data_IF_526499219253
#
_entry.id   IF_526499219253
#
_cell.length_a   1.000
_cell.length_b   1.000
_cell.length_c   1.000
_cell.angle_alpha   90.00
_cell.angle_beta   90.00
_cell.angle_gamma   90.00
#
_symmetry.space_group_name_H-M   'P 1'
#
loop_
_entity.id
_entity.type
_entity.pdbx_description
1 polymer ?
#
# COMPACT_ATOMS: atom_id res chain seq x y z
N UNK A 1 -4.62 -57.24 -20.33
CA UNK A 1 -3.11 -56.36 -21.36
C UNK A 1 -2.71 -55.29 -21.44
N UNK A 2 -1.93 -55.52 -20.50
CA UNK A 2 -1.28 -53.65 -20.50
C UNK A 2 -0.34 -53.61 -21.52
N UNK A 3 -0.58 -52.55 -22.31
CA UNK A 3 0.54 -51.98 -23.11
C UNK A 3 1.14 -50.43 -22.55
N UNK A 4 2.35 -51.13 -22.10
CA UNK A 4 3.48 -50.00 -21.62
C UNK A 4 4.07 -49.64 -23.03
N UNK A 5 4.08 -47.96 -23.70
CA UNK A 5 4.83 -47.28 -24.54
C UNK A 5 6.46 -47.18 -23.55
N UNK A 6 7.28 -47.19 -24.47
CA UNK A 6 9.16 -47.31 -24.48
C UNK A 6 8.96 -46.52 -25.05
N UNK A 7 9.60 -44.97 -24.53
CA UNK A 7 10.33 -43.91 -25.34
C UNK A 7 11.67 -43.99 -25.19
N UNK A 8 11.98 -43.92 -26.65
CA UNK A 8 13.17 -43.65 -26.96
C UNK A 8 13.91 -42.58 -26.42
N UNK A 9 14.77 -42.60 -26.33
CA UNK A 9 16.62 -41.86 -25.94
C UNK A 9 16.93 -41.68 -27.40
N UNK A 10 17.07 -40.93 -27.91
CA UNK A 10 17.80 -39.82 -29.03
C UNK A 10 18.66 -39.26 -28.46
N UNK A 11 20.28 -39.61 -28.14
CA UNK A 11 21.30 -38.84 -27.42
C UNK A 11 21.54 -37.86 -28.78
N UNK A 12 21.14 -36.71 -28.96
CA UNK A 12 22.07 -35.33 -29.94
C UNK A 12 22.58 -34.77 -28.90
N UNK A 13 24.42 -35.18 -29.51
CA UNK A 13 25.27 -34.01 -28.82
C UNK A 13 24.92 -32.24 -29.34
N UNK A 14 25.27 -32.03 -28.34
CA UNK A 14 24.78 -30.43 -28.15
C UNK A 14 25.99 -29.75 -28.24
N UNK A 15 26.64 -29.00 -29.38
CA UNK A 15 27.41 -28.13 -29.89
C UNK A 15 27.10 -26.46 -29.65
N UNK A 16 26.88 -25.70 -28.74
CA UNK A 16 26.43 -24.41 -28.33
C UNK A 16 25.86 -23.83 -29.49
N UNK A 17 24.43 -23.24 -29.28
CA UNK A 17 23.97 -22.00 -29.79
C UNK A 17 22.36 -22.35 -29.54
N UNK A 18 21.76 -22.00 -28.90
CA UNK A 18 19.99 -21.40 -28.16
C UNK A 18 20.11 -22.12 -26.99
N UNK A 19 19.73 -21.14 -26.26
CA UNK A 19 18.98 -20.75 -25.04
C UNK A 19 17.20 -21.36 -25.33
N UNK A 20 17.20 -22.21 -26.22
CA UNK A 20 15.42 -22.46 -26.00
C UNK A 20 15.01 -22.29 -24.31
N UNK A 21 14.10 -21.69 -24.05
CA UNK A 21 13.60 -21.50 -23.18
C UNK A 21 12.29 -22.61 -23.56
N UNK A 22 12.60 -23.73 -22.21
CA UNK A 22 11.78 -24.92 -21.82
C UNK A 22 10.29 -24.56 -22.18
N UNK A 23 9.59 -25.62 -22.92
CA UNK A 23 7.85 -25.27 -22.90
C UNK A 23 7.54 -25.06 -21.13
N UNK A 24 7.38 -24.02 -20.82
CA UNK A 24 6.19 -23.75 -19.81
C UNK A 24 5.29 -23.10 -21.24
N UNK A 25 4.00 -24.32 -21.31
CA UNK A 25 2.70 -24.47 -21.65
C UNK A 25 1.95 -23.28 -20.35
N UNK A 26 1.94 -22.35 -20.10
CA UNK A 26 1.16 -21.17 -19.56
C UNK A 26 -0.25 -21.98 -19.94
N UNK A 27 -0.79 -22.73 -18.96
CA UNK A 27 -2.37 -23.17 -19.17
C UNK A 27 -2.99 -21.52 -19.11
N UNK A 28 -3.51 -21.34 -20.10
CA UNK A 28 -4.38 -19.95 -20.17
C UNK A 28 -6.20 -20.36 -19.55
N UNK A 29 -5.91 -20.95 -18.32
CA UNK A 29 -7.54 -21.02 -17.83
C UNK A 29 -8.47 -20.19 -18.19
N UNK A 30 -9.94 -20.26 -17.74
CA UNK A 30 -11.15 -19.38 -17.61
C UNK A 30 -10.57 -18.69 -16.42
N UNK A 31 -10.45 -17.48 -16.36
CA UNK A 31 -10.02 -16.12 -15.40
C UNK A 31 -11.59 -15.91 -14.52
N UNK A 32 -10.89 -16.53 -13.22
CA UNK A 32 -11.68 -16.48 -12.13
C UNK A 32 -12.52 -14.96 -11.66
N UNK A 33 -13.42 -14.33 -12.15
CA UNK A 33 -13.87 -13.10 -11.15
C UNK A 33 -14.97 -13.51 -10.08
N UNK A 34 -15.13 -13.17 -8.76
CA UNK A 34 -16.02 -12.83 -7.91
C UNK A 34 -17.43 -11.49 -8.65
N UNK A 35 -18.08 -12.27 -8.88
CA UNK A 35 -19.52 -11.14 -8.64
C UNK A 35 -19.55 -9.85 -7.48
N UNK A 36 -19.60 -8.81 -7.39
CA UNK A 36 -20.64 -7.91 -6.49
C UNK A 36 -21.37 -7.17 -6.87
N UNK A 37 -22.27 -7.61 -5.76
CA UNK A 37 -23.96 -6.76 -6.29
C UNK A 37 -23.60 -5.49 -5.47
N UNK A 38 -24.16 -4.33 -6.60
CA UNK A 38 -24.77 -3.25 -6.26
C UNK A 38 -24.55 -2.79 -4.19
N UNK A 39 -25.33 -3.60 -4.24
CA UNK A 39 -25.58 -3.24 -2.12
C UNK A 39 -24.58 -3.70 -1.42
N UNK A 40 -23.62 -4.26 -1.86
CA UNK A 40 -22.33 -5.18 -1.48
C UNK A 40 -21.59 -3.98 -1.43
N UNK A 41 -21.13 -3.33 -2.08
CA UNK A 41 -20.56 -2.38 -2.59
C UNK A 41 -20.89 -1.19 -1.81
N UNK A 42 -22.19 -0.77 -1.78
CA UNK A 42 -23.14 0.46 -0.74
C UNK A 42 -21.96 0.43 0.42
N UNK A 43 -22.77 -1.32 1.40
CA UNK A 43 -22.50 -1.31 2.76
C UNK A 43 -20.76 -1.23 3.23
N UNK A 44 -19.93 -1.42 1.90
CA UNK A 44 -18.26 -1.57 2.24
C UNK A 44 -17.51 0.13 1.91
N UNK A 45 -18.29 0.78 1.28
CA UNK A 45 -17.88 2.51 0.97
C UNK A 45 -18.74 3.69 1.81
N UNK A 46 -19.47 3.19 2.82
CA UNK A 46 -20.76 4.34 2.96
C UNK A 46 -19.81 5.00 3.87
N UNK A 47 -18.28 4.80 4.25
CA UNK A 47 -17.94 5.79 5.63
C UNK A 47 -16.76 6.34 4.51
N UNK A 48 -16.55 6.28 3.25
CA UNK A 48 -15.27 6.69 2.39
C UNK A 48 -15.44 8.23 2.21
N UNK A 49 -14.23 8.95 1.56
CA UNK A 49 -14.50 10.63 1.59
C UNK A 49 -15.10 10.70 0.10
N UNK A 50 -15.99 11.50 -0.15
CA UNK A 50 -16.60 11.97 -1.06
C UNK A 50 -15.27 12.61 -2.37
N UNK A 51 -15.34 12.07 -3.78
CA UNK A 51 -14.74 12.18 -4.49
C UNK A 51 -15.04 13.24 -5.91
N UNK A 52 -14.01 13.75 -5.96
CA UNK A 52 -14.29 15.29 -7.02
C UNK A 52 -14.93 14.91 -7.95
N UNK A 53 -15.92 15.88 -8.69
CA UNK A 53 -16.75 15.54 -10.07
C UNK A 53 -15.53 15.01 -11.28
N UNK A 54 -14.55 16.17 -11.01
CA UNK A 54 -13.48 16.22 -12.34
C UNK A 54 -12.44 14.95 -12.04
N UNK A 55 -12.72 14.22 -11.19
CA UNK A 55 -11.43 13.08 -11.20
C UNK A 55 -12.48 11.78 -11.83
N UNK A 56 -13.79 11.83 -11.33
CA UNK A 56 -14.39 10.44 -11.94
C UNK A 56 -15.08 11.17 -13.14
N UNK A 57 -14.85 12.19 -13.50
CA UNK A 57 -15.29 12.50 -15.09
C UNK A 57 -14.22 11.84 -16.22
N UNK A 58 -12.68 12.06 -15.73
CA UNK A 58 -11.54 12.05 -16.16
C UNK A 58 -11.62 10.00 -16.29
N UNK A 59 -12.17 9.01 -15.54
CA UNK A 59 -12.78 7.84 -15.15
C UNK A 59 -13.68 7.42 -16.71
N UNK A 60 -14.57 8.16 -16.60
CA UNK A 60 -15.65 7.98 -17.22
C UNK A 60 -15.46 8.43 -18.74
N UNK A 61 -14.66 9.51 -19.09
CA UNK A 61 -13.69 9.62 -20.18
C UNK A 61 -12.97 8.76 -20.69
N UNK A 62 -12.13 8.07 -20.50
CA UNK A 62 -11.14 7.26 -20.01
C UNK A 62 -11.38 5.48 -19.65
N UNK A 63 -12.37 5.42 -19.16
CA UNK A 63 -13.11 4.15 -19.42
C UNK A 63 -11.85 3.12 -18.84
N UNK A 64 -10.39 3.48 -18.19
CA UNK A 64 -9.28 3.09 -17.54
C UNK A 64 -8.92 3.88 -16.52
N UNK A 65 -8.42 3.07 -15.48
CA UNK A 65 -7.80 3.91 -14.32
C UNK A 65 -6.84 2.84 -13.91
N UNK A 66 -5.77 3.00 -13.42
CA UNK A 66 -4.73 2.32 -12.74
C UNK A 66 -4.04 2.91 -11.71
N UNK A 67 -4.61 2.85 -10.31
CA UNK A 67 -4.05 3.34 -9.31
C UNK A 67 -2.71 2.81 -8.67
N UNK A 68 -1.62 3.59 -8.96
CA UNK A 68 -0.03 2.64 -8.96
C UNK A 68 1.08 3.46 -7.59
N UNK A 69 1.74 2.83 -7.45
CA UNK A 69 2.60 3.38 -6.64
C UNK A 69 2.55 4.22 -5.22
N UNK A 70 3.32 5.00 -4.26
CA UNK A 70 2.66 5.24 -3.40
C UNK A 70 1.71 6.84 -3.47
N UNK A 71 0.50 6.81 -2.93
CA UNK A 71 -0.54 7.81 -3.34
C UNK A 71 -0.43 8.59 -1.88
N UNK A 72 0.42 8.79 -0.99
CA UNK A 72 0.50 9.15 0.22
C UNK A 72 -0.48 9.11 1.33
N UNK A 73 -0.90 7.56 1.00
CA UNK A 73 -0.81 6.61 2.53
C UNK A 73 -2.42 6.37 2.23
N UNK A 74 -3.02 7.04 0.44
CA UNK A 74 -4.79 6.24 0.39
C UNK A 74 -4.40 4.89 -0.31
N UNK A 75 -5.73 4.08 0.44
CA UNK A 75 -5.94 2.90 0.43
C UNK A 75 -6.84 2.81 -0.89
N UNK A 76 -5.70 2.07 -1.95
CA UNK A 76 -5.82 1.99 -3.70
C UNK A 76 -7.15 1.20 -3.54
N UNK A 77 -7.22 0.01 -2.85
CA UNK A 77 -8.51 -1.17 -2.98
C UNK A 77 -9.86 -0.48 -2.61
N UNK A 78 -9.79 -0.04 -1.77
CA UNK A 78 -11.00 0.87 -0.84
C UNK A 78 -11.39 1.92 -2.33
N UNK A 79 -10.51 3.18 -2.51
CA UNK A 79 -11.21 3.59 -3.99
C UNK A 79 -11.28 3.20 -5.01
N UNK A 80 -10.68 2.31 -5.55
CA UNK A 80 -10.94 1.24 -6.89
C UNK A 80 -12.33 1.42 -6.68
N UNK A 81 -12.62 0.47 -5.59
CA UNK A 81 -14.18 -0.02 -5.24
C UNK A 81 -15.29 1.02 -5.38
N UNK A 82 -15.10 2.38 -4.38
CA UNK A 82 -15.58 3.48 -4.41
C UNK A 82 -15.99 4.20 -5.73
N UNK A 83 -15.02 4.00 -6.48
CA UNK A 83 -15.29 4.56 -8.13
C UNK A 83 -16.14 3.36 -8.92
N UNK A 84 -15.71 2.20 -8.77
CA UNK A 84 -16.56 1.50 -9.10
C UNK A 84 -18.43 1.29 -8.99
N UNK A 85 -18.40 1.68 -7.77
CA UNK A 85 -20.02 1.94 -6.98
C UNK A 85 -20.50 3.48 -8.02
N UNK A 86 -19.46 4.29 -7.83
CA UNK A 86 -20.25 5.55 -8.53
C UNK A 86 -20.62 5.32 -9.68
N UNK A 87 -19.55 4.94 -10.53
CA UNK A 87 -19.96 4.70 -11.91
C UNK A 87 -21.48 4.05 -12.30
N UNK A 88 -21.13 2.97 -11.29
CA UNK A 88 -22.61 2.22 -11.27
C UNK A 88 -23.78 3.11 -10.75
N UNK A 89 -24.01 3.80 -9.84
CA UNK A 89 -24.96 5.05 -9.66
C UNK A 89 -25.55 5.46 -10.39
N UNK A 90 -23.93 6.00 -11.10
CA UNK A 90 -24.32 7.45 -12.05
C UNK A 90 -24.98 6.84 -13.52
N UNK A 91 -24.87 5.53 -13.79
CA UNK A 91 -25.96 5.06 -14.61
C UNK A 91 -26.77 4.69 -14.21
N UNK A 92 -27.35 4.32 -13.34
CA UNK A 92 -28.74 3.86 -12.52
C UNK A 92 -29.42 5.59 -12.33
N UNK A 93 -29.07 6.12 -12.48
CA UNK A 93 -29.57 8.11 -12.57
C UNK A 93 -30.06 8.11 -13.51
N UNK A 94 -29.09 8.03 -14.17
CA UNK A 94 -29.63 8.64 -15.84
C UNK A 94 -30.90 7.65 -16.73
N UNK A 95 -30.76 6.34 -16.11
CA UNK A 95 -31.89 5.78 -16.85
C UNK A 95 -33.37 6.20 -16.51
N UNK A 96 -33.13 6.91 -14.82
CA UNK A 96 -34.95 6.89 -14.23
C UNK A 96 -35.61 8.39 -15.20
N UNK A 97 -34.99 8.80 -15.68
CA UNK A 97 -35.24 10.28 -16.29
C UNK A 97 -35.54 9.95 -17.98
N UNK A 98 -36.73 9.24 -17.96
CA UNK A 98 -37.83 9.73 -18.87
C UNK A 98 -37.74 8.74 -20.46
N UNK A 99 -38.46 8.17 -20.83
CA UNK A 99 -38.72 7.36 -22.10
C UNK A 99 -38.91 6.00 -22.44
N UNK A 100 -37.32 5.66 -22.45
CA UNK A 100 -36.90 3.95 -22.75
C UNK A 100 -36.41 3.25 -21.43
N UNK A 101 -37.18 2.40 -20.90
CA UNK A 101 -36.49 1.45 -19.40
C UNK A 101 -35.57 0.45 -19.92
N UNK A 102 -34.61 0.37 -20.79
CA UNK A 102 -33.44 -0.32 -20.78
C UNK A 102 -32.52 0.43 -20.32
N UNK A 103 -32.60 -0.36 -18.78
CA UNK A 103 -31.63 -0.59 -17.45
C UNK A 103 -30.71 -1.37 -18.16
N UNK A 104 -29.23 -0.60 -18.44
CA UNK A 104 -28.30 -1.09 -18.68
C UNK A 104 -27.83 -1.08 -17.46
N UNK A 105 -28.25 -3.07 -16.74
CA UNK A 105 -27.89 -3.71 -15.60
C UNK A 105 -25.85 -3.82 -16.10
N UNK A 106 -24.70 -2.66 -15.02
CA UNK A 106 -23.76 -3.03 -15.03
C UNK A 106 -23.27 -4.15 -14.23
N UNK A 107 -22.79 -5.06 -15.03
CA UNK A 107 -22.17 -5.99 -14.13
C UNK A 107 -20.85 -5.80 -13.68
N UNK A 108 -20.57 -5.56 -12.26
CA UNK A 108 -18.99 -5.41 -11.52
C UNK A 108 -17.97 -7.36 -11.29
N UNK A 109 -17.51 -7.07 -12.15
CA UNK A 109 -16.31 -8.50 -12.54
C UNK A 109 -15.33 -7.91 -11.05
N UNK A 110 -15.18 -8.43 -10.17
CA UNK A 110 -13.73 -8.49 -8.84
C UNK A 110 -12.87 -9.45 -9.33
N UNK A 111 -11.77 -8.98 -9.28
CA UNK A 111 -10.84 -9.94 -9.24
C UNK A 111 -9.81 -9.92 -8.05
N UNK A 112 -9.26 -11.11 -7.69
CA UNK A 112 -8.43 -10.68 -6.10
C UNK A 112 -7.25 -11.66 -6.71
N UNK A 113 -5.96 -11.04 -6.26
CA UNK A 113 -4.80 -11.76 -6.61
C UNK A 113 -4.89 -13.31 -5.45
N UNK A 114 -5.17 -13.65 -4.71
CA UNK A 114 -5.78 -15.30 -4.03
C UNK A 114 -6.58 -15.68 -5.58
N UNK A 115 -6.95 -15.63 -6.04
CA UNK A 115 -7.44 -16.73 -7.27
C UNK A 115 -6.95 -17.34 -7.84
N UNK A 116 -7.47 -18.54 -7.74
CA UNK A 116 -6.42 -20.03 -8.85
C UNK A 116 -5.66 -19.63 -10.20
N UNK A 117 -5.80 -17.88 -10.38
CA UNK A 117 -5.10 -18.77 -11.35
C UNK A 117 -4.26 -17.34 -11.52
N UNK A 118 -2.87 -17.00 -11.74
CA UNK A 118 -1.92 -15.92 -11.73
C UNK A 118 -1.93 -14.94 -12.99
N UNK A 119 -2.11 -15.33 -14.49
CA UNK A 119 -2.37 -14.78 -15.39
C UNK A 119 -3.62 -14.64 -16.27
N UNK A 120 -3.68 -13.23 -16.53
CA UNK A 120 -5.46 -12.81 -16.70
C UNK A 120 -4.96 -12.25 -18.29
N UNK A 121 -6.16 -13.18 -19.32
CA UNK A 121 -6.17 -12.58 -20.35
C UNK A 121 -7.06 -11.51 -20.50
N UNK A 122 -7.04 -10.19 -20.54
CA UNK A 122 -7.81 -9.11 -19.95
C UNK A 122 -8.26 -8.66 -21.38
N UNK A 123 -8.05 -8.87 -22.73
CA UNK A 123 -8.61 -8.42 -23.83
C UNK A 123 -9.68 -9.40 -24.38
N UNK A 124 -9.04 -10.95 -24.14
CA UNK A 124 -10.16 -12.07 -24.10
C UNK A 124 -11.57 -12.08 -23.37
N UNK A 125 -11.30 -11.40 -22.00
CA UNK A 125 -12.47 -10.96 -21.06
C UNK A 125 -12.99 -9.70 -21.58
N UNK A 126 -12.63 -8.56 -21.90
CA UNK A 126 -13.40 -7.50 -22.39
C UNK A 126 -14.04 -7.71 -23.50
N UNK A 127 -13.59 -8.72 -24.95
CA UNK A 127 -14.22 -9.07 -25.90
C UNK A 127 -15.35 -9.79 -26.11
N UNK A 128 -14.78 -10.79 -24.80
CA UNK A 128 -16.48 -12.23 -24.68
C UNK A 128 -17.14 -11.20 -24.09
N UNK A 129 -17.32 -10.04 -23.42
CA UNK A 129 -19.07 -9.69 -22.68
C UNK A 129 -19.49 -8.96 -23.60
N UNK A 130 -20.45 -9.01 -23.47
CA UNK A 130 -22.11 -8.11 -24.23
C UNK A 130 -22.36 -6.83 -23.83
N UNK A 131 -22.50 -7.55 -22.40
CA UNK A 131 -22.97 -5.91 -21.42
C UNK A 131 -21.62 -5.75 -20.73
N UNK A 132 -22.02 -4.39 -20.46
CA UNK A 132 -21.25 -3.18 -20.06
C UNK A 132 -20.93 -3.73 -18.56
N UNK A 133 -19.73 -3.99 -18.28
CA UNK A 133 -19.08 -4.36 -17.02
C UNK A 133 -17.65 -3.75 -16.71
N UNK A 134 -17.97 -3.40 -15.14
CA UNK A 134 -16.76 -2.98 -14.52
C UNK A 134 -16.11 -3.99 -14.12
N UNK A 135 -14.49 -3.80 -14.90
CA UNK A 135 -13.34 -5.23 -14.15
C UNK A 135 -12.84 -4.27 -13.07
N UNK A 136 -12.78 -4.60 -12.17
CA UNK A 136 -11.79 -4.37 -10.24
C UNK A 136 -10.93 -5.20 -10.47
N UNK A 137 -9.75 -4.77 -10.13
CA UNK A 137 -8.50 -5.53 -9.74
C UNK A 137 -7.79 -4.97 -8.92
N UNK A 138 -7.84 -5.38 -7.28
CA UNK A 138 -6.85 -5.67 -6.50
C UNK A 138 -5.50 -5.79 -6.48
N UNK A 139 -4.65 -5.20 -6.42
CA UNK A 139 -3.06 -5.53 -5.62
C UNK A 139 -2.78 -6.16 -7.20
N UNK A 140 -2.76 -6.04 -8.52
CA UNK A 140 -2.83 -6.37 -9.62
C UNK A 140 -1.19 -6.26 -10.03
N UNK A 141 0.02 -7.32 -10.33
CA UNK A 141 1.09 -6.81 -11.04
C UNK A 141 0.71 -7.13 -12.60
N UNK A 142 2.13 -6.55 -13.04
CA UNK A 142 2.49 -6.57 -14.38
C UNK A 142 2.41 -8.20 -14.89
N UNK A 143 3.18 -8.77 -14.41
CA UNK A 143 3.01 -10.03 -14.25
C UNK A 143 1.96 -10.96 -14.75
N UNK A 144 0.62 -10.35 -14.29
CA UNK A 144 -0.84 -10.97 -14.02
C UNK A 144 -1.48 -10.75 -14.74
N UNK A 145 -1.10 -10.30 -16.53
CA UNK A 145 -1.73 -9.53 -17.08
C UNK A 145 -1.08 -10.09 -18.43
N UNK A 146 -1.88 -10.86 -19.28
CA UNK A 146 -1.10 -11.36 -20.53
C UNK A 146 -0.88 -10.45 -21.70
N UNK A 147 -1.36 -9.58 -21.22
CA UNK A 147 -1.03 -8.12 -22.87
C UNK A 147 -0.43 -6.63 -22.28
N UNK A 148 -0.45 -6.04 -22.98
CA UNK A 148 0.23 -4.60 -23.26
C UNK A 148 -1.10 -3.78 -22.77
N UNK A 149 -1.26 -3.24 -21.36
CA UNK A 149 -2.25 -2.33 -20.86
C UNK A 149 -2.30 -1.19 -21.99
N UNK A 150 -1.46 -0.70 -22.77
CA UNK A 150 -0.88 0.47 -23.43
C UNK A 150 -2.18 0.14 -24.63
N UNK A 151 -2.22 -1.32 -25.24
CA UNK A 151 -2.80 -1.87 -26.24
C UNK A 151 -3.76 -1.93 -25.60
N UNK A 152 -4.68 -2.62 -24.67
CA UNK A 152 -5.80 -2.33 -24.15
C UNK A 152 -6.53 -1.41 -24.14
N UNK A 153 -5.75 -0.08 -23.61
CA UNK A 153 -6.37 1.18 -23.58
C UNK A 153 -6.46 2.22 -24.81
N UNK A 154 -5.60 1.59 -25.71
CA UNK A 154 -5.91 2.37 -27.50
C UNK A 154 -6.48 1.68 -28.18
N UNK A 155 -6.78 0.26 -28.51
CA UNK A 155 -7.00 -0.17 -29.10
C UNK A 155 -8.51 -1.40 -28.58
N UNK A 156 -8.84 -1.63 -27.33
CA UNK A 156 -9.66 -2.02 -26.77
C UNK A 156 -11.11 -1.62 -26.44
N UNK A 157 -10.35 -0.60 -25.45
CA UNK A 157 -11.09 0.12 -24.58
C UNK A 157 -12.42 0.72 -25.08
N UNK A 158 -11.62 1.38 -26.10
CA UNK A 158 -12.57 2.27 -27.19
C UNK A 158 -13.58 1.79 -27.93
N UNK A 159 -13.20 0.92 -28.57
CA UNK A 159 -14.47 0.03 -28.63
C UNK A 159 -15.46 -0.82 -28.33
N UNK A 160 -15.06 -1.10 -26.74
CA UNK A 160 -16.37 -1.24 -25.88
C UNK A 160 -17.05 -0.75 -24.60
N UNK A 161 -18.22 -0.94 -24.37
CA UNK A 161 -18.79 0.12 -23.03
C UNK A 161 -18.02 -0.92 -21.78
N UNK A 162 -16.92 -1.33 -21.82
CA UNK A 162 -16.22 -1.58 -20.41
C UNK A 162 -15.49 -0.60 -19.53
N UNK A 163 -15.36 -0.89 -18.17
CA UNK A 163 -14.51 0.06 -17.26
C UNK A 163 -13.36 -0.65 -17.01
N UNK A 164 -12.56 -0.11 -16.89
CA UNK A 164 -11.24 -0.96 -15.84
C UNK A 164 -10.45 -0.47 -14.83
N UNK A 165 -10.73 -1.02 -13.79
CA UNK A 165 -9.95 -0.19 -12.51
C UNK A 165 -8.89 -0.98 -11.90
N UNK A 166 -7.87 -0.44 -12.07
CA UNK A 166 -6.47 -1.57 -11.12
C UNK A 166 -6.01 -1.02 -9.52
N UNK A 167 -5.91 -1.26 -8.91
CA UNK A 167 -4.46 -0.99 -7.65
C UNK A 167 -3.40 -1.62 -7.85
N UNK A 168 -2.23 -1.11 -7.64
CA UNK A 168 -1.82 -1.94 -7.45
C UNK A 168 -0.11 -1.30 -6.83
N UNK A 169 0.66 -2.30 -6.02
CA UNK A 169 1.71 -1.18 -5.65
C UNK A 169 2.82 -0.74 -6.31
N UNK A 170 3.16 -1.76 -7.55
CA UNK A 170 4.04 -1.45 -8.12
C UNK A 170 3.79 0.44 -9.05
N UNK A 171 5.06 0.69 -9.44
CA UNK A 171 5.55 2.11 -10.15
C UNK A 171 4.80 1.91 -11.27
N UNK A 172 4.94 3.63 -12.06
CA UNK A 172 4.60 3.47 -13.30
C UNK A 172 5.70 2.75 -14.23
N UNK A 173 6.84 3.28 -13.59
CA UNK A 173 8.24 2.73 -14.49
C UNK A 173 8.20 0.84 -14.56
N UNK A 174 8.08 0.47 -13.41
CA UNK A 174 8.16 -0.97 -13.43
C UNK A 174 7.01 -1.56 -14.14
N UNK A 175 5.59 -1.27 -14.90
CA UNK A 175 4.64 -1.55 -15.90
C UNK A 175 5.42 -1.37 -17.30
N UNK A 176 6.70 -0.50 -16.92
CA UNK A 176 7.67 -0.81 -18.92
C UNK A 176 6.46 0.37 -19.77
N UNK A 177 5.54 1.07 -19.09
CA UNK A 177 4.36 1.99 -20.06
C UNK A 177 5.27 3.11 -20.64
N UNK A 178 4.90 3.95 -21.45
CA UNK A 178 4.93 4.86 -22.27
C UNK A 178 4.51 6.21 -21.62
N UNK A 179 4.93 7.72 -21.72
CA UNK A 179 4.36 8.56 -20.96
C UNK A 179 2.98 8.86 -21.38
N UNK A 180 2.49 8.36 -22.71
CA UNK A 180 1.34 8.77 -23.03
C UNK A 180 0.55 7.61 -22.12
N UNK A 181 0.76 6.51 -21.56
CA UNK A 181 0.01 6.01 -20.33
C UNK A 181 -0.27 6.53 -18.99
N UNK A 182 0.41 7.78 -18.67
CA UNK A 182 0.57 8.45 -17.78
C UNK A 182 -1.58 9.37 -17.46
N UNK A 183 -2.01 9.35 -18.86
CA UNK A 183 -3.74 9.21 -18.78
C UNK A 183 -4.23 8.32 -17.97
N UNK A 184 -4.03 7.38 -18.17
CA UNK A 184 -4.67 6.33 -16.91
C UNK A 184 -4.12 5.80 -15.88
N UNK A 185 -2.69 5.95 -15.96
CA UNK A 185 -1.61 5.66 -14.71
C UNK A 185 -0.60 6.66 -14.64
N UNK A 186 -1.73 8.00 -13.62
CA UNK A 186 -0.72 8.93 -13.12
C UNK A 186 0.51 8.79 -11.96
N UNK A 187 1.53 8.75 -12.10
CA UNK A 187 2.13 8.88 -10.99
C UNK A 187 1.96 9.53 -9.60
N UNK A 188 1.60 10.81 -10.60
CA UNK A 188 1.68 11.91 -9.43
C UNK A 188 0.52 12.54 -9.24
N UNK A 189 -0.21 11.17 -8.95
CA UNK A 189 -1.49 11.83 -8.47
C UNK A 189 -1.17 12.18 -6.96
N UNK A 190 -2.16 12.98 -6.59
CA UNK A 190 -2.31 13.44 -5.01
C UNK A 190 -3.62 13.54 -4.23
N UNK A 191 -3.67 13.47 -3.13
CA UNK A 191 -5.11 13.57 -2.96
C UNK A 191 -5.96 14.38 -2.98
N UNK A 192 -5.36 15.38 -2.98
CA UNK A 192 -6.76 16.44 -3.29
C UNK A 192 -6.83 16.92 -4.63
N UNK A 193 -6.13 15.91 -5.62
CA UNK A 193 -6.55 16.13 -7.16
C UNK A 193 -7.90 14.82 -7.01
N UNK A 194 -8.26 13.74 -5.73
CA UNK A 194 -9.54 12.58 -5.95
C UNK A 194 -10.30 13.81 -4.79
N UNK A 195 -10.02 13.69 -3.68
CA UNK A 195 -10.78 14.08 -2.66
C UNK A 195 -11.18 15.47 -2.36
N UNK A 196 -10.64 16.74 -2.86
CA UNK A 196 -10.66 17.75 -3.04
C UNK A 196 -9.21 18.32 -1.88
N UNK A 197 -9.41 19.83 -1.91
CA UNK A 197 -8.34 20.33 -1.26
C UNK A 197 -8.85 20.28 0.60
N UNK A 198 -10.06 19.86 0.76
CA UNK A 198 -10.25 20.08 2.26
C UNK A 198 -10.02 18.23 3.08
N UNK A 199 -9.79 17.69 2.32
CA UNK A 199 -9.90 16.64 2.55
C UNK A 199 -8.36 16.35 4.36
N UNK A 200 -7.21 16.69 3.37
CA UNK A 200 -5.81 17.03 4.31
C UNK A 200 -6.56 17.57 5.65
N UNK A 201 -6.99 18.68 5.59
CA UNK A 201 -7.62 19.39 6.82
C UNK A 201 -8.69 18.54 7.36
N UNK A 202 -10.01 18.02 6.82
CA UNK A 202 -10.50 16.94 7.56
C UNK A 202 -9.92 15.60 8.42
N UNK A 203 -8.90 15.38 7.60
CA UNK A 203 -8.02 14.02 8.24
C UNK A 203 -7.02 14.23 9.42
N UNK A 204 -6.72 16.08 8.81
CA UNK A 204 -5.91 16.59 10.21
C UNK A 204 -7.02 16.72 11.63
N UNK A 205 -7.94 17.35 11.34
CA UNK A 205 -8.79 17.18 12.34
C UNK A 205 -9.13 16.06 12.90
N UNK A 206 -9.76 15.21 12.14
CA UNK A 206 -9.94 13.25 12.60
C UNK A 206 -8.45 13.19 13.54
N UNK A 207 -7.59 13.12 13.02
CA UNK A 207 -6.73 12.67 14.14
C UNK A 207 -6.10 12.87 14.96
N UNK A 208 -6.44 14.81 15.06
CA UNK A 208 -6.12 15.06 16.08
C UNK A 208 -7.47 15.40 17.39
N UNK A 209 -8.21 15.30 16.96
CA UNK A 209 -9.62 15.20 17.53
C UNK A 209 -9.34 13.40 18.28
N UNK A 210 -9.35 12.82 17.84
CA UNK A 210 -9.08 11.31 18.47
C UNK A 210 -8.10 10.96 19.58
N UNK A 211 -7.32 11.78 19.23
CA UNK A 211 -5.94 11.50 20.58
C UNK A 211 -5.87 12.64 21.51
N UNK A 212 -6.33 13.80 21.00
CA UNK A 212 -6.55 15.32 22.28
C UNK A 212 -7.54 15.54 22.64
N UNK A 213 -7.49 15.80 24.14
CA UNK A 213 -9.07 16.78 24.65
C UNK A 213 -8.72 18.05 23.56
N UNK A 214 -9.51 18.45 23.12
CA UNK A 214 -10.43 19.95 22.25
C UNK A 214 -9.89 20.53 22.91
N UNK A 215 -9.77 20.49 24.19
CA UNK A 215 -9.21 21.87 25.37
C UNK A 215 -7.65 22.22 24.58
N UNK A 216 -6.70 21.44 24.39
CA UNK A 216 -5.65 21.36 24.02
C UNK A 216 -5.36 21.86 23.03
N UNK A 217 -5.69 21.39 21.83
CA UNK A 217 -6.39 21.79 20.35
C UNK A 217 -6.29 23.35 20.42
N UNK A 218 -7.36 23.63 21.06
CA UNK A 218 -7.90 25.34 21.07
C UNK A 218 -6.77 26.21 21.72
N UNK A 219 -5.69 25.39 22.42
CA UNK A 219 -4.98 26.28 23.46
C UNK A 219 -3.59 27.10 22.04
N UNK A 220 -3.45 25.54 21.72
CA UNK A 220 -2.07 25.85 20.83
C UNK A 220 -2.39 25.92 19.52
N UNK A 221 -3.35 25.12 18.74
CA UNK A 221 -3.85 25.34 17.69
C UNK A 221 -5.06 26.88 16.87
N UNK A 222 -5.46 26.73 18.42
CA UNK A 222 -6.42 28.26 18.30
C UNK A 222 -7.36 28.12 16.92
N UNK A 223 -8.33 26.97 17.16
CA UNK A 223 -9.30 26.25 16.42
C UNK A 223 -9.64 27.27 14.98
N UNK A 224 -8.15 27.33 14.58
CA UNK A 224 -8.78 28.73 13.40
C UNK A 224 -8.67 27.88 12.03
N UNK A 225 -9.39 27.59 11.57
CA UNK A 225 -9.94 26.85 10.03
C UNK A 225 -8.89 27.20 9.38
N UNK A 226 -8.69 28.72 9.22
CA UNK A 226 -7.61 29.48 8.27
C UNK A 226 -6.00 28.73 8.37
N UNK A 227 -5.31 28.50 9.85
CA UNK A 227 -3.97 28.07 10.09
C UNK A 227 -4.14 26.36 10.00
N UNK A 228 -5.24 25.81 10.71
CA UNK A 228 -5.22 24.42 9.95
C UNK A 228 -5.32 23.84 8.45
N UNK A 229 -5.58 24.56 7.59
CA UNK A 229 -5.73 24.63 5.93
C UNK A 229 -4.11 24.60 5.53
N UNK A 230 -3.47 25.68 6.42
CA UNK A 230 -2.27 25.97 6.06
C UNK A 230 -1.40 25.06 6.67
N UNK A 231 -1.73 23.86 7.75
CA UNK A 231 -1.31 23.38 8.37
C UNK A 231 -0.90 21.77 7.30
N UNK A 232 -2.18 21.64 6.89
CA UNK A 232 -2.76 20.62 6.29
C UNK A 232 -2.26 20.63 4.39
N UNK A 233 -1.90 21.63 3.96
CA UNK A 233 -1.44 21.79 3.00
C UNK A 233 0.16 21.97 2.66
N UNK A 234 0.77 22.26 3.87
CA UNK A 234 2.31 21.99 4.45
C UNK A 234 2.58 20.86 4.72
N UNK A 235 1.57 19.95 5.37
CA UNK A 235 1.58 18.64 5.29
C UNK A 235 1.55 17.93 3.77
N UNK A 236 0.73 18.31 3.33
CA UNK A 236 0.23 17.51 1.74
C UNK A 236 0.26 16.28 1.62
N UNK A 237 0.27 15.46 2.55
CA UNK A 237 -0.36 13.87 2.46
C UNK A 237 -0.98 13.16 3.74
N UNK A 238 -1.54 12.20 3.78
CA UNK A 238 -1.95 11.34 4.84
C UNK A 238 -1.17 11.35 5.70
N UNK A 239 0.11 10.97 5.24
CA UNK A 239 1.55 10.16 5.77
C UNK A 239 2.24 10.93 6.71
N UNK A 240 2.38 12.21 5.94
CA UNK A 240 2.89 13.42 6.58
C UNK A 240 1.79 13.90 8.31
N UNK A 241 0.47 14.12 7.94
CA UNK A 241 -0.34 14.03 9.09
C UNK A 241 -0.33 13.14 9.77
N UNK A 242 -0.12 12.25 9.63
CA UNK A 242 -0.06 10.89 10.59
C UNK A 242 1.54 10.93 11.60
N UNK A 243 2.29 11.33 10.98
CA UNK A 243 3.19 11.78 12.00
C UNK A 243 3.70 13.04 12.39
N UNK A 244 2.84 14.24 12.07
CA UNK A 244 2.90 15.40 12.03
C UNK A 244 1.44 15.07 13.81
N UNK A 245 1.09 14.72 13.63
CA UNK A 245 -0.33 14.63 15.05
C UNK A 245 1.01 13.36 16.26
N UNK A 246 1.44 12.50 15.98
CA UNK A 246 2.00 11.99 16.84
C UNK A 246 3.18 12.83 17.41
N UNK A 247 4.40 13.74 16.71
CA UNK A 247 4.90 14.42 17.31
C UNK A 247 4.13 15.80 17.95
N UNK A 248 3.32 16.04 17.94
CA UNK A 248 2.20 17.15 18.32
C UNK A 248 1.87 16.71 20.11
N UNK A 249 1.39 15.17 19.70
CA UNK A 249 0.94 14.37 20.85
C UNK A 249 2.30 13.98 21.74
N UNK A 250 3.21 14.10 21.79
CA UNK A 250 4.07 13.61 22.20
C UNK A 250 4.40 15.12 22.81
N UNK A 251 4.72 16.28 22.11
CA UNK A 251 5.25 17.84 22.90
C UNK A 251 3.86 17.61 23.58
N UNK A 252 2.83 17.84 23.50
CA UNK A 252 1.88 17.86 24.74
C UNK A 252 2.06 16.81 25.82
N UNK A 253 2.30 15.79 25.59
CA UNK A 253 2.85 14.65 26.81
C UNK A 253 3.80 15.18 27.70
N UNK A 254 4.95 15.85 27.03
CA UNK A 254 6.06 16.29 27.69
C UNK A 254 5.69 17.64 28.50
N UNK A 255 4.99 18.61 27.97
CA UNK A 255 4.67 19.92 28.74
C UNK A 255 4.03 19.37 30.03
N UNK A 256 3.00 18.55 29.58
CA UNK A 256 1.87 17.88 31.17
C UNK A 256 2.63 17.51 32.00
N UNK A 257 3.70 16.17 31.87
CA UNK A 257 4.96 15.69 32.60
C UNK A 257 5.44 16.83 33.47
N UNK A 258 6.18 18.07 32.64
CA UNK A 258 6.88 19.21 33.16
C UNK A 258 6.21 20.02 34.22
N UNK A 259 6.01 19.43 35.33
CA UNK A 259 4.74 20.42 36.59
C UNK A 259 5.95 21.37 36.87
N UNK A 260 6.46 22.24 35.62
CA UNK A 260 7.01 23.49 36.50
C UNK A 260 6.28 24.68 36.24
N UNK A 261 6.29 25.32 37.00
CA UNK A 261 5.51 26.59 36.84
C UNK A 261 5.88 27.61 36.19
N UNK A 262 7.18 27.58 35.30
CA UNK A 262 7.60 28.34 34.32
C UNK A 262 6.97 28.30 32.97
N UNK A 263 6.36 29.71 32.48
CA UNK A 263 5.85 29.58 31.37
C UNK A 263 5.51 28.94 30.19
N UNK A 264 4.37 28.57 29.78
CA UNK A 264 4.04 27.53 28.27
C UNK A 264 4.96 27.72 27.68
N UNK A 265 5.36 27.03 27.40
CA UNK A 265 6.35 26.53 26.34
C UNK A 265 5.75 26.71 25.25
N UNK A 266 5.62 27.89 24.00
CA UNK A 266 4.91 27.73 22.90
C UNK A 266 5.41 26.56 22.17
N UNK A 267 4.64 26.08 21.70
CA UNK A 267 5.11 24.90 20.46
C UNK A 267 4.81 25.32 19.07
N UNK A 268 6.30 24.87 18.84
CA UNK A 268 6.52 25.36 17.45
C UNK A 268 5.73 25.08 16.24
N UNK A 269 4.40 24.84 16.40
CA UNK A 269 4.16 24.13 14.56
C UNK A 269 4.58 24.48 13.79
N UNK A 270 5.62 25.11 13.10
CA UNK A 270 6.69 25.02 11.96
C UNK A 270 7.81 24.19 11.85
N UNK A 271 8.25 24.03 13.29
CA UNK A 271 8.74 22.75 13.26
C UNK A 271 8.72 21.62 13.40
N UNK A 272 7.24 21.31 13.79
CA UNK A 272 6.87 20.00 13.85
C UNK A 272 6.94 19.19 12.49
N UNK A 273 6.18 19.78 11.82
CA UNK A 273 5.39 20.36 9.93
C UNK A 273 7.04 19.75 9.68
N UNK A 274 8.38 20.49 9.67
CA UNK A 274 9.40 20.39 9.21
C UNK A 274 9.90 18.91 9.76
N UNK A 275 10.06 18.60 10.85
CA UNK A 275 10.34 16.84 11.22
C UNK A 275 9.55 16.48 10.63
N UNK A 276 8.26 16.23 10.60
CA UNK A 276 7.31 15.45 10.28
C UNK A 276 7.97 14.77 8.81
N UNK A 277 8.51 15.63 7.96
CA UNK A 277 8.57 15.68 6.47
C UNK A 277 10.20 14.95 6.50
N UNK A 278 11.04 15.13 7.51
CA UNK A 278 12.17 14.73 8.11
C UNK A 278 12.46 13.21 8.09
N UNK A 279 13.58 12.41 7.94
CA UNK A 279 13.95 11.47 8.74
C UNK A 279 14.36 11.25 10.05
N UNK A 280 14.91 12.79 10.37
CA UNK A 280 15.09 12.49 11.72
C UNK A 280 13.89 12.27 12.65
N UNK A 281 12.47 12.47 12.17
CA UNK A 281 11.49 12.10 12.70
C UNK A 281 11.50 10.55 13.22
N UNK A 282 12.03 10.01 11.87
CA UNK A 282 11.98 8.20 12.31
C UNK A 282 12.84 7.63 13.55
N UNK A 283 14.36 8.51 13.85
CA UNK A 283 15.18 8.51 14.81
C UNK A 283 14.07 8.63 16.29
N UNK A 284 14.04 9.80 15.94
CA UNK A 284 12.91 10.31 17.19
C UNK A 284 11.62 9.62 17.25
N UNK A 285 10.89 8.96 16.49
CA UNK A 285 9.81 7.56 16.74
C UNK A 285 11.17 6.83 17.23
N UNK A 286 11.80 6.12 16.81
CA UNK A 286 12.07 4.95 17.32
C UNK A 286 12.77 4.98 18.51
N UNK A 287 13.46 6.15 19.29
CA UNK A 287 14.13 6.71 20.49
C UNK A 287 12.84 6.53 21.09
N UNK A 288 12.46 7.13 21.09
CA UNK A 288 10.98 7.99 22.09
C UNK A 288 9.93 7.82 22.27
N UNK A 289 8.86 7.33 20.86
CA UNK A 289 7.47 7.03 20.22
C UNK A 289 7.59 5.37 20.38
N UNK A 290 7.77 4.78 20.22
CA UNK A 290 7.78 2.95 19.90
C UNK A 290 8.40 2.63 21.08
N UNK A 291 7.18 1.65 21.71
CA UNK A 291 7.36 0.88 22.46
C UNK A 291 8.81 0.14 22.75
N UNK A 292 9.05 -0.55 23.87
CA UNK A 292 10.66 -1.21 23.86
C UNK A 292 9.96 -2.59 22.95
N UNK A 293 8.84 -3.26 22.54
CA UNK A 293 8.46 -4.29 22.16
C UNK A 293 8.44 -3.75 20.76
N UNK A 294 8.11 -2.20 20.33
CA UNK A 294 7.81 -2.02 18.48
C UNK A 294 9.24 -1.92 18.26
N UNK A 295 10.96 -1.68 19.31
CA UNK A 295 11.75 -0.99 18.77
C UNK A 295 12.43 -2.30 18.57
N UNK A 296 12.04 -3.28 19.33
CA UNK A 296 12.78 -4.99 19.08
C UNK A 296 12.22 -5.49 17.69
N UNK A 297 10.99 -5.14 17.48
CA UNK A 297 10.55 -5.76 16.14
C UNK A 297 11.12 -4.42 14.80
N UNK A 298 10.91 -3.45 14.75
CA UNK A 298 11.87 -2.48 14.36
C UNK A 298 13.40 -2.98 13.67
N UNK A 299 14.29 -3.30 14.83
CA UNK A 299 15.28 -3.63 15.29
C UNK A 299 15.43 -5.07 14.35
N UNK A 300 14.52 -6.28 14.80
CA UNK A 300 14.42 -7.28 13.77
C UNK A 300 14.07 -7.06 12.23
N UNK A 301 13.10 -6.21 11.52
CA UNK A 301 12.73 -5.68 10.45
C UNK A 301 13.85 -5.63 9.55
N UNK A 302 15.32 -4.59 10.43
CA UNK A 302 16.22 -3.87 9.99
C UNK A 302 17.03 -4.97 9.75
N UNK A 303 17.25 -6.02 10.77
CA UNK A 303 18.40 -7.11 10.20
C UNK A 303 17.95 -7.76 9.09
N UNK A 304 16.25 -8.41 8.97
CA UNK A 304 15.63 -8.84 7.85
C UNK A 304 15.84 -8.07 6.69
N UNK A 305 15.84 -6.74 6.89
CA UNK A 305 15.82 -6.07 6.09
C UNK A 305 16.02 -6.73 4.05
N UNK A 306 15.29 -6.94 3.02
CA UNK A 306 15.62 -7.22 1.83
C UNK A 306 15.11 -9.13 1.63
N UNK A 307 14.38 -9.05 2.76
CA UNK A 307 13.94 -10.71 2.45
C UNK A 307 12.42 -10.61 2.09
N UNK A 308 12.53 -11.80 1.83
CA UNK A 308 10.45 -11.83 1.53
C UNK A 308 10.01 -11.84 2.90
N UNK A 309 8.72 -11.56 2.86
CA UNK A 309 7.80 -11.75 3.69
C UNK A 309 7.75 -12.69 4.98
N UNK A 310 7.33 -13.56 4.19
CA UNK A 310 7.37 -14.56 4.87
C UNK A 310 8.75 -15.28 5.49
N UNK A 311 9.81 -15.46 5.04
CA UNK A 311 10.98 -15.82 5.46
C UNK A 311 11.45 -14.40 6.76
N UNK A 312 11.08 -13.35 6.53
CA UNK A 312 11.46 -12.18 7.65
C UNK A 312 10.06 -12.68 8.97
N UNK A 313 8.80 -12.61 8.52
CA UNK A 313 7.90 -13.03 9.60
C UNK A 313 8.58 -14.41 10.28
N UNK A 314 9.18 -15.32 9.52
CA UNK A 314 9.55 -16.75 10.27
C UNK A 314 10.75 -16.50 10.63
N UNK A 315 12.14 -16.13 10.37
CA UNK A 315 12.53 -15.58 11.11
C UNK A 315 12.85 -14.62 12.04
N UNK A 316 11.92 -13.74 12.62
CA UNK A 316 11.24 -12.55 13.31
C UNK A 316 10.94 -13.45 14.70
N UNK A 317 9.59 -14.58 14.11
CA UNK A 317 8.91 -14.94 14.70
C UNK A 317 9.96 -15.98 15.94
N UNK A 318 11.09 -16.62 15.01
CA UNK A 318 12.19 -17.88 15.72
C UNK A 318 13.26 -16.66 16.71
N UNK A 319 13.43 -15.58 16.25
CA UNK A 319 14.36 -14.62 16.94
C UNK A 319 13.86 -14.08 18.48
N UNK A 320 12.23 -14.27 18.25
CA UNK A 320 11.33 -13.44 19.48
C UNK A 320 11.12 -14.78 20.45
N UNK A 321 10.93 -15.72 19.99
CA UNK A 321 10.98 -16.75 20.90
C UNK A 321 11.60 -17.90 21.33
N UNK A 322 13.32 -17.85 20.49
CA UNK A 322 14.10 -18.41 20.90
C UNK A 322 15.30 -17.84 21.61
N UNK A 323 15.59 -16.13 21.32
CA UNK A 323 16.31 -15.42 22.07
C UNK A 323 15.45 -14.27 22.70
N UNK A 324 14.92 -13.57 22.36
CA UNK A 324 14.02 -12.72 23.10
C UNK A 324 13.56 -12.80 24.17
N UNK A 325 12.40 -13.43 23.81
CA UNK A 325 11.68 -14.39 25.07
C UNK A 325 12.36 -15.04 26.24
N UNK A 326 13.74 -15.71 26.01
CA UNK A 326 14.30 -16.61 26.85
C UNK A 326 15.00 -15.27 27.81
N UNK A 327 15.57 -14.16 27.08
CA UNK A 327 16.13 -13.56 28.20
C UNK A 327 14.74 -12.47 28.38
N UNK A 328 13.82 -12.42 27.99
CA UNK A 328 13.11 -11.59 29.20
C UNK A 328 11.48 -12.09 29.03
N UNK A 329 11.34 -12.98 29.73
CA UNK A 329 9.75 -13.79 29.68
C UNK A 329 8.55 -13.38 29.98
N UNK A 330 9.06 -11.69 30.16
CA UNK A 330 7.78 -10.92 30.25
C UNK A 330 7.11 -10.30 28.86
N UNK A 331 8.02 -10.90 27.54
CA UNK A 331 7.49 -10.50 26.11
C UNK A 331 6.91 -11.73 25.84
N UNK A 332 5.07 -11.03 25.57
CA UNK A 332 4.17 -11.33 25.26
C UNK A 332 4.22 -12.10 23.35
N UNK A 333 4.13 -13.27 23.00
CA UNK A 333 4.06 -13.19 21.83
C UNK A 333 3.60 -12.37 20.92
N UNK A 334 4.02 -12.51 19.53
CA UNK A 334 4.37 -11.11 18.84
C UNK A 334 3.06 -11.01 18.14
N UNK A 335 2.29 -9.73 18.15
CA UNK A 335 0.89 -9.62 17.68
C UNK A 335 0.79 -8.26 16.26
N UNK A 336 -0.06 -8.60 15.41
CA UNK A 336 0.17 -8.25 13.83
C UNK A 336 0.18 -6.48 14.34
N UNK A 337 -0.66 -5.85 15.25
CA UNK A 337 -0.89 -5.13 15.99
C UNK A 337 0.52 -4.15 16.29
N UNK A 338 1.66 -4.99 16.75
CA UNK A 338 2.56 -3.97 17.12
C UNK A 338 3.41 -3.57 15.61
N UNK A 339 3.16 -3.94 14.71
CA UNK A 339 3.79 -3.23 12.92
C UNK A 339 2.62 -2.56 12.48
N UNK A 340 1.69 -2.25 13.52
CA UNK A 340 0.51 -1.16 12.49
C UNK A 340 1.56 0.48 12.48
N UNK A 341 2.26 0.73 13.69
CA UNK A 341 3.57 1.86 14.34
C UNK A 341 4.39 1.64 12.77
N UNK A 342 4.72 0.62 12.86
CA UNK A 342 6.05 0.09 11.73
C UNK A 342 5.69 0.13 10.44
N UNK A 343 4.70 -0.14 9.94
CA UNK A 343 4.33 -0.25 8.85
C UNK A 343 4.49 0.80 7.71
N UNK A 344 3.80 2.02 8.38
CA UNK A 344 3.60 3.39 7.97
C UNK A 344 4.43 3.81 8.18
N UNK A 345 5.90 3.67 8.33
CA UNK A 345 6.97 4.14 8.96
C UNK A 345 8.61 4.06 9.03
N UNK A 346 8.51 2.95 9.38
CA UNK A 346 9.49 1.81 9.01
C UNK A 346 9.91 1.36 7.66
N UNK A 347 9.31 0.54 7.69
CA UNK A 347 9.71 -0.45 6.45
C UNK A 347 8.11 -0.49 5.42
N UNK A 348 8.67 -0.28 4.22
CA UNK A 348 7.43 -0.79 3.00
C UNK A 348 7.69 -2.33 2.80
N UNK A 349 6.41 -2.72 1.71
CA UNK A 349 6.70 -4.36 1.33
C UNK A 349 6.85 -3.72 -0.08
N UNK A 350 8.33 -3.44 -0.59
CA UNK A 350 8.76 -3.72 -1.80
C UNK A 350 8.55 -4.79 -2.46
N UNK A 351 7.55 -5.04 -3.43
CA UNK A 351 8.22 -6.43 -4.08
C UNK A 351 9.26 -5.71 -5.27
N UNK A 352 10.25 -6.31 -4.90
CA UNK A 352 11.89 -5.85 -5.80
C UNK A 352 11.83 -6.42 -7.23
N UNK A 353 11.55 -5.09 -8.02
CA UNK A 353 11.79 -5.74 -9.77
C UNK A 353 13.37 -6.03 -10.13
N UNK A 354 14.48 -6.69 -9.33
CA UNK A 354 15.23 -7.46 -9.76
C UNK A 354 15.13 -8.88 -9.83
N UNK A 355 14.02 -9.75 -8.96
CA UNK A 355 13.61 -10.93 -9.27
C UNK A 355 12.78 -11.12 -10.39
N UNK A 356 12.35 -10.55 -11.27
CA UNK A 356 11.34 -10.62 -12.19
C UNK A 356 11.71 -12.20 -12.97
N UNK A 357 12.72 -12.84 -12.85
CA UNK A 357 12.74 -14.39 -13.44
C UNK A 357 12.48 -15.33 -12.58
N UNK A 358 12.04 -15.23 -11.46
CA UNK A 358 12.29 -16.49 -10.53
C UNK A 358 10.96 -16.14 -10.03
N UNK A 359 9.93 -17.13 -10.14
CA UNK A 359 8.14 -17.10 -10.00
C UNK A 359 8.08 -16.88 -8.42
N UNK A 360 7.16 -15.99 -7.94
CA UNK A 360 5.99 -15.80 -7.25
C UNK A 360 6.50 -15.02 -6.15
N UNK A 361 5.12 -13.97 -6.10
CA UNK A 361 4.32 -13.36 -4.93
C UNK A 361 5.09 -13.09 -3.83
N UNK A 362 6.57 -13.00 -3.97
CA UNK A 362 7.09 -12.38 -2.46
C UNK A 362 7.04 -10.97 -2.60
N UNK A 363 6.06 -10.55 -1.54
CA UNK A 363 6.62 -9.04 -1.07
C UNK A 363 8.04 -9.73 -0.43
N UNK A 364 9.21 -8.57 -0.97
CA UNK A 364 10.46 -7.70 -0.31
C UNK A 364 10.50 -7.11 0.96
N UNK A 365 10.10 -7.07 2.37
CA UNK A 365 10.57 -5.96 3.14
C UNK A 365 11.13 -5.31 3.08
N UNK A 366 11.38 -3.96 2.59
CA UNK A 366 12.36 -2.91 2.37
C UNK A 366 12.39 -2.02 3.47
N UNK A 367 13.22 -1.86 4.22
CA UNK A 367 13.58 -0.86 5.63
C UNK A 367 13.70 0.90 4.87
N UNK A 368 12.74 1.62 4.68
CA UNK A 368 12.67 3.10 4.30
C UNK A 368 13.57 3.82 4.78
N UNK A 369 15.00 3.53 4.46
CA UNK A 369 16.11 4.01 4.62
C UNK A 369 16.93 4.05 5.81
N UNK A 370 17.53 2.67 6.31
CA UNK A 370 17.58 2.84 8.07
C UNK A 370 19.04 2.01 7.74
N UNK A 371 19.62 1.44 7.04
CA UNK A 371 20.56 0.47 6.57
C UNK A 371 22.10 0.37 7.38
N UNK A 372 22.33 1.72 7.53
CA UNK A 372 23.32 2.09 7.69
C UNK A 372 23.36 3.25 9.38
N UNK A 373 22.15 3.53 9.75
CA UNK A 373 22.06 4.24 11.18
C UNK A 373 21.71 3.22 12.21
N UNK A 374 21.04 1.91 12.13
CA UNK A 374 20.85 1.18 13.17
C UNK A 374 21.91 0.91 13.68
N UNK A 375 23.23 0.30 12.96
CA UNK A 375 24.36 0.52 13.40
C UNK A 375 24.68 0.98 14.15
N UNK A 376 24.91 2.64 14.31
CA UNK A 376 25.13 3.29 15.26
C UNK A 376 24.39 4.01 16.60
N UNK A 377 22.51 3.31 15.54
CA UNK A 377 22.15 3.51 17.34
C UNK A 377 21.95 2.51 18.52
N UNK A 378 22.39 1.17 17.47
CA UNK A 378 23.34 0.06 18.69
C UNK A 378 24.39 0.14 19.50
N UNK A 379 25.18 1.34 18.22
CA UNK A 379 26.51 1.26 19.15
C UNK A 379 26.61 2.45 20.36
N UNK A 380 25.43 3.01 20.27
CA UNK A 380 25.05 3.86 21.26
C UNK A 380 24.12 3.09 22.61
N UNK A 381 23.29 2.49 22.01
CA UNK A 381 22.48 1.96 23.00
C UNK A 381 23.15 0.69 23.31
N UNK A 382 24.55 0.53 23.05
CA UNK A 382 25.60 -0.58 23.99
C UNK A 382 25.22 -0.61 26.03
N UNK A 383 25.49 0.62 25.59
CA UNK A 383 24.79 0.58 27.43
C UNK A 383 24.04 0.40 28.44
N UNK A 384 22.92 0.69 27.44
CA UNK A 384 21.46 -0.29 28.22
C UNK A 384 21.30 -1.15 28.04
N UNK A 385 21.69 -1.68 26.78
CA UNK A 385 21.21 -3.38 25.96
C UNK A 385 22.52 -4.57 26.37
N UNK A 386 23.69 -3.67 26.81
CA UNK A 386 24.90 -4.57 27.59
C UNK A 386 24.56 -5.89 28.56
N UNK A 387 22.97 -5.60 29.66
CA UNK A 387 23.29 -6.57 30.27
C UNK A 387 22.19 -7.47 29.72
N UNK A 388 21.76 -7.59 28.38
CA UNK A 388 20.37 -8.44 27.68
C UNK A 388 21.11 -8.98 26.46
N UNK A 389 22.05 -8.35 25.84
CA UNK A 389 22.49 -8.97 24.08
C UNK A 389 23.31 -9.57 23.77
N UNK A 390 24.36 -9.66 24.68
CA UNK A 390 26.17 -9.78 23.74
C UNK A 390 26.85 -11.28 23.95
N UNK A 391 25.64 -12.46 24.39
CA UNK A 391 26.31 -13.93 24.65
C UNK A 391 26.34 -14.43 23.16
N UNK A 392 25.26 -14.42 22.13
CA UNK A 392 24.74 -15.50 20.84
C UNK A 392 25.17 -14.81 19.99
N UNK A 393 25.25 -13.39 19.86
CA UNK A 393 25.59 -13.33 17.81
C UNK A 393 27.18 -12.93 17.71
N UNK A 394 28.45 -13.36 18.63
CA UNK A 394 29.54 -13.23 18.03
C UNK A 394 29.92 -14.56 17.44
N UNK A 395 29.61 -15.67 17.17
CA UNK A 395 30.02 -16.77 16.45
C UNK A 395 29.01 -16.83 14.95
N UNK A 396 28.52 -16.02 14.58
CA UNK A 396 28.26 -15.52 13.06
C UNK A 396 28.66 -14.63 12.08
N UNK A 397 29.90 -14.26 12.09
CA UNK A 397 30.59 -13.32 11.60
C UNK A 397 32.48 -13.70 11.15
N UNK A 398 32.14 -14.75 10.41
CA UNK A 398 33.95 -15.37 9.81
C UNK A 398 33.05 -15.58 8.92
#
# INVERSE_FOLDING_TARGET
MSNTVTAKNVVGKIEGQDIQVGDRNFFVGETHFDEISFEDLESQIQQLPEIQPDFLDQLKEHSMLVLGGELGGINKNELILQLAYLVTKDSQKTDSDKTNPQKTDISIKFWRHSSSQQIIDLELELRNRKSPTIFVFTDIEPKDINCSLQHIFSEVIPSLEHWVLFSTNRSFSSWHLNDNAQIFFNPNLNPQEIYGQNILVNELEKKLGENLKLELLNKYLKNDAQKLKLIAEKLGNFGNILRFVKLFDRKILDIKNKKSEETPTDININYLIKESRSDAFIRDLFQNILSDRQKLMALGISFFNGMFEDQLFTALEKVFTEAWRKLDPSLMALDYSDLEELIYNYFDFQENDLYEGVSNIFKVVETKIYKTETGKILYRQRNRFSRLYWSYCSCYYW
#
